data_IF_590650724525
#
_entry.id   IF_590650724525
#
_cell.length_a   1.000
_cell.length_b   1.000
_cell.length_c   1.000
_cell.angle_alpha   90.00
_cell.angle_beta   90.00
_cell.angle_gamma   90.00
#
_symmetry.space_group_name_H-M   'P 1'
#
loop_
_entity.id
_entity.type
_entity.pdbx_description
1 polymer ?
#
# COMPACT_ATOMS: atom_id res chain seq x y z
N UNK A 1 -39.90 18.59 41.84
CA UNK A 1 -40.36 17.26 41.23
C UNK A 1 -39.28 16.33 40.63
N UNK A 2 -38.41 15.07 40.75
CA UNK A 2 -37.64 14.75 39.87
C UNK A 2 -38.27 14.36 38.64
N UNK A 3 -37.87 14.22 36.98
CA UNK A 3 -38.53 13.54 35.89
C UNK A 3 -38.10 12.55 36.28
N UNK A 4 -39.50 11.52 36.17
CA UNK A 4 -39.80 10.48 36.39
C UNK A 4 -39.80 10.02 34.59
N UNK A 5 -40.03 10.85 33.94
CA UNK A 5 -40.64 10.48 32.18
C UNK A 5 -39.38 9.78 31.21
N UNK A 6 -38.14 9.72 31.35
CA UNK A 6 -37.12 9.14 30.17
C UNK A 6 -36.59 8.30 30.91
N UNK A 7 -37.09 7.56 31.56
CA UNK A 7 -35.99 5.90 31.99
C UNK A 7 -37.54 5.24 32.11
N UNK A 8 -36.66 4.58 30.37
CA UNK A 8 -37.42 2.84 30.28
C UNK A 8 -36.91 2.33 31.37
N UNK A 9 -37.31 1.30 31.48
CA UNK A 9 -36.69 -0.07 33.40
C UNK A 9 -35.27 -0.24 33.03
N UNK A 10 -34.70 -0.22 32.16
CA UNK A 10 -32.96 0.43 32.73
C UNK A 10 -32.12 2.14 33.18
N UNK A 11 -32.37 1.84 34.51
CA UNK A 11 -31.30 2.92 34.76
C UNK A 11 -30.02 3.02 33.81
N UNK A 12 -29.33 4.36 34.42
CA UNK A 12 -28.30 4.98 34.10
C UNK A 12 -27.10 3.92 34.08
N UNK A 13 -26.58 3.36 33.64
CA UNK A 13 -25.99 1.54 34.06
C UNK A 13 -26.06 0.96 33.16
N UNK A 14 -26.88 0.13 33.15
CA UNK A 14 -27.49 -0.66 32.75
C UNK A 14 -27.16 -1.14 31.37
N UNK A 15 -27.11 0.00 29.98
CA UNK A 15 -26.55 0.15 28.86
C UNK A 15 -25.00 0.03 29.31
N UNK A 16 -24.72 -0.52 30.06
CA UNK A 16 -22.94 -0.87 30.41
C UNK A 16 -22.36 -2.26 29.56
N UNK A 17 -23.49 -2.77 29.24
CA UNK A 17 -22.90 -4.17 28.93
C UNK A 17 -23.51 -4.14 27.48
N UNK A 18 -23.45 -3.54 26.97
CA UNK A 18 -23.62 -3.42 24.91
C UNK A 18 -22.10 -4.74 24.58
N UNK A 19 -22.70 -5.69 24.00
CA UNK A 19 -21.54 -5.95 23.14
C UNK A 19 -20.47 -5.36 22.74
N UNK A 20 -19.64 -6.41 22.42
CA UNK A 20 -18.68 -5.14 21.38
C UNK A 20 -19.53 -5.37 20.18
N UNK A 21 -20.21 -5.99 19.47
CA UNK A 21 -20.49 -5.92 18.25
C UNK A 21 -21.89 -5.32 17.92
N UNK A 22 -22.13 -4.94 19.39
CA UNK A 22 -23.28 -4.21 19.04
C UNK A 22 -22.57 -2.51 19.09
N UNK A 23 -21.77 -2.36 19.77
CA UNK A 23 -20.59 -1.00 19.80
C UNK A 23 -19.89 -0.69 18.53
N UNK A 24 -19.41 -1.75 17.82
CA UNK A 24 -18.87 -2.08 16.61
C UNK A 24 -19.83 -1.60 15.61
N UNK A 25 -20.83 -2.49 15.36
CA UNK A 25 -21.96 -1.83 14.10
C UNK A 25 -22.88 -0.92 14.44
N UNK A 26 -23.17 -0.63 15.62
CA UNK A 26 -24.12 0.43 16.23
C UNK A 26 -24.98 -0.12 16.13
N UNK A 27 -26.14 1.27 16.59
CA UNK A 27 -27.77 0.91 16.38
C UNK A 27 -28.00 1.54 15.27
N UNK A 28 -27.02 1.44 14.03
CA UNK A 28 -26.97 2.17 12.82
C UNK A 28 -27.83 1.17 11.87
N UNK A 29 -27.97 0.08 11.89
CA UNK A 29 -28.79 -0.94 11.27
C UNK A 29 -30.64 -0.85 11.40
N UNK A 30 -30.49 -0.59 12.99
CA UNK A 30 -32.32 -0.33 13.14
C UNK A 30 -32.50 0.98 13.19
N UNK A 31 -31.72 1.76 13.08
CA UNK A 31 -32.19 3.57 12.66
C UNK A 31 -32.23 4.16 11.34
N UNK A 32 -31.49 2.89 10.37
CA UNK A 32 -31.81 3.16 8.76
C UNK A 32 -33.33 3.74 8.70
N UNK A 33 -33.46 5.16 7.83
CA UNK A 33 -34.66 5.53 7.42
C UNK A 33 -34.32 4.91 5.72
N UNK A 34 -35.50 5.34 5.35
CA UNK A 34 -35.52 4.67 3.82
C UNK A 34 -34.59 5.87 3.31
N UNK A 35 -34.63 7.20 3.60
CA UNK A 35 -33.36 7.96 2.62
C UNK A 35 -32.10 7.79 2.81
N UNK A 36 -31.48 6.93 3.88
CA UNK A 36 -30.10 6.23 4.09
C UNK A 36 -29.32 5.48 3.46
N UNK A 37 -30.80 4.26 3.15
CA UNK A 37 -30.73 3.12 2.43
C UNK A 37 -30.82 3.56 0.67
N UNK A 38 -31.63 4.84 0.08
CA UNK A 38 -31.84 5.25 -0.92
C UNK A 38 -30.20 6.01 -1.17
N UNK A 39 -29.47 6.44 -0.17
CA UNK A 39 -28.19 7.13 -0.82
C UNK A 39 -27.18 6.35 -0.47
N UNK A 40 -27.30 4.80 0.12
CA UNK A 40 -26.51 3.41 0.08
C UNK A 40 -26.68 3.53 -1.30
N UNK A 41 -27.85 2.66 -1.98
CA UNK A 41 -27.96 2.41 -3.65
C UNK A 41 -27.20 3.96 -5.05
N UNK A 42 -27.55 4.83 -4.01
CA UNK A 42 -26.74 6.29 -4.94
C UNK A 42 -25.32 6.36 -4.44
N UNK A 43 -24.58 5.84 -3.92
CA UNK A 43 -23.19 5.63 -3.63
C UNK A 43 -22.30 4.46 -4.08
N UNK A 44 -22.72 3.72 -4.52
CA UNK A 44 -22.44 2.92 -5.77
C UNK A 44 -21.59 3.83 -6.99
N UNK A 45 -20.81 4.68 -6.38
CA UNK A 45 -20.15 5.54 -6.96
C UNK A 45 -19.11 4.51 -7.93
N UNK A 46 -18.35 4.01 -9.29
CA UNK A 46 -18.24 3.42 -9.72
C UNK A 46 -16.87 3.76 -8.89
N UNK A 47 -15.90 2.94 -8.28
CA UNK A 47 -14.68 3.31 -7.55
C UNK A 47 -13.99 2.91 -9.36
N UNK A 48 -13.50 4.00 -9.82
CA UNK A 48 -12.42 3.49 -10.87
C UNK A 48 -10.91 3.44 -9.68
N UNK A 49 -10.71 1.58 -9.86
CA UNK A 49 -9.27 1.37 -9.05
C UNK A 49 -8.70 1.73 -10.19
N UNK A 50 -7.50 2.96 -9.95
CA UNK A 50 -6.51 3.41 -10.58
C UNK A 50 -5.69 2.63 -11.21
N UNK A 51 -5.93 2.00 -12.43
CA UNK A 51 -4.86 0.80 -12.83
C UNK A 51 -3.61 0.77 -12.04
N UNK A 52 -3.27 -0.23 -11.54
CA UNK A 52 -1.86 -0.49 -10.85
C UNK A 52 -0.60 0.39 -11.95
N UNK A 53 0.00 0.80 -12.23
CA UNK A 53 1.13 1.48 -13.04
C UNK A 53 1.90 0.16 -12.62
N UNK A 54 2.50 -0.09 -14.44
CA UNK A 54 3.32 -1.48 -14.74
C UNK A 54 4.78 -1.11 -13.86
N UNK A 55 5.31 -1.78 -13.47
CA UNK A 55 5.96 -1.98 -12.61
C UNK A 55 7.54 -1.51 -13.91
N UNK A 56 8.02 -0.14 -14.10
CA UNK A 56 9.37 -0.25 -15.04
C UNK A 56 10.17 -1.46 -14.96
N UNK A 57 10.80 -1.77 -15.89
CA UNK A 57 11.49 -2.68 -16.42
C UNK A 57 13.02 -2.32 -15.99
N UNK A 58 13.29 -2.92 -15.16
CA UNK A 58 14.92 -3.36 -14.45
C UNK A 58 15.82 -3.24 -15.39
N UNK A 59 16.91 -2.87 -15.58
CA UNK A 59 17.91 -3.11 -16.60
C UNK A 59 19.49 -4.06 -15.81
N UNK A 60 19.08 -4.79 -16.07
CA UNK A 60 20.24 -5.84 -15.20
C UNK A 60 22.05 -6.00 -15.73
N UNK A 61 22.66 -5.21 -15.70
CA UNK A 61 24.35 -5.73 -15.99
C UNK A 61 24.76 -5.75 -14.67
N UNK A 62 26.14 -6.75 -15.22
CA UNK A 62 27.53 -7.23 -14.33
C UNK A 62 28.29 -6.02 -15.25
N UNK A 63 28.79 -5.14 -14.30
CA UNK A 63 29.86 -4.25 -14.62
C UNK A 63 31.31 -4.56 -13.81
N UNK A 64 32.12 -4.59 -14.54
CA UNK A 64 33.80 -4.44 -13.85
C UNK A 64 34.39 -3.12 -14.17
N UNK A 65 35.05 -3.49 -12.76
CA UNK A 65 35.42 -2.37 -12.22
C UNK A 65 36.99 -2.82 -11.71
N UNK A 66 38.36 -1.82 -12.19
CA UNK A 66 39.48 -1.55 -11.61
C UNK A 66 39.95 -0.54 -11.01
N UNK A 67 40.25 -1.30 -9.75
CA UNK A 67 40.53 0.13 -8.68
C UNK A 67 42.21 -0.54 -8.29
N UNK A 68 42.93 0.17 -8.28
CA UNK A 68 44.42 -0.60 -7.49
C UNK A 68 44.83 -1.54 -8.24
N UNK A 69 44.58 -1.93 -9.50
CA UNK A 69 45.12 -3.60 -10.05
C UNK A 69 43.97 -4.47 -9.70
N UNK A 70 43.40 -4.20 -8.73
CA UNK A 70 42.01 -5.09 -8.52
C UNK A 70 40.85 -5.38 -9.60
N UNK A 71 40.53 -6.38 -10.15
CA UNK A 71 39.38 -6.15 -11.39
C UNK A 71 38.51 -6.75 -10.06
N UNK A 72 36.95 -6.48 -9.91
CA UNK A 72 36.16 -6.63 -9.30
C UNK A 72 34.74 -6.95 -10.43
N UNK A 73 33.78 -7.39 -9.37
CA UNK A 73 32.83 -7.44 -10.88
C UNK A 73 31.37 -7.21 -10.12
N UNK A 74 30.69 -6.23 -10.38
CA UNK A 74 29.56 -6.13 -9.50
C UNK A 74 28.53 -6.19 -10.35
N UNK A 75 27.05 -6.69 -9.89
CA UNK A 75 25.69 -6.69 -10.53
C UNK A 75 24.93 -5.58 -9.85
N UNK A 76 24.24 -4.89 -11.03
CA UNK A 76 23.52 -3.58 -10.67
C UNK A 76 22.38 -3.90 -11.66
N UNK A 77 21.28 -3.25 -10.89
CA UNK A 77 19.90 -3.05 -11.54
C UNK A 77 19.62 -1.51 -11.74
N UNK A 78 19.38 -1.08 -12.83
CA UNK A 78 19.04 0.45 -13.32
C UNK A 78 17.76 0.60 -13.84
N UNK A 79 17.09 2.06 -13.19
CA UNK A 79 15.51 1.85 -13.41
C UNK A 79 15.55 3.07 -15.12
N UNK A 80 16.53 3.91 -15.46
CA UNK A 80 16.57 4.09 -16.68
C UNK A 80 18.27 4.24 -17.33
N UNK A 81 17.59 4.14 -18.78
CA UNK A 81 19.22 4.19 -19.55
C UNK A 81 20.34 5.67 -19.35
N UNK A 82 19.52 6.42 -18.97
CA UNK A 82 20.30 8.13 -18.06
C UNK A 82 21.09 7.51 -17.25
N UNK A 83 20.35 7.05 -16.21
CA UNK A 83 21.36 6.37 -14.78
C UNK A 83 22.39 5.40 -15.13
N UNK A 84 22.28 4.49 -16.24
CA UNK A 84 23.54 3.72 -16.57
C UNK A 84 24.43 4.15 -17.21
N UNK A 85 23.72 4.99 -18.40
CA UNK A 85 24.79 5.71 -19.07
C UNK A 85 25.82 6.62 -18.59
N UNK A 86 25.39 6.76 -17.11
CA UNK A 86 26.29 8.04 -16.34
C UNK A 86 27.29 7.02 -15.66
N UNK A 87 26.75 5.72 -15.06
CA UNK A 87 27.71 5.36 -14.37
C UNK A 87 28.79 4.63 -15.07
N UNK A 88 28.61 4.32 -16.46
CA UNK A 88 29.44 3.97 -17.68
C UNK A 88 30.37 4.90 -17.86
N UNK A 89 30.59 6.06 -17.80
CA UNK A 89 31.23 7.22 -17.91
C UNK A 89 32.27 7.22 -16.35
N UNK A 90 32.00 6.48 -15.42
CA UNK A 90 32.93 6.48 -14.52
C UNK A 90 34.87 5.87 -15.20
N UNK A 91 35.65 6.76 -14.41
CA UNK A 91 36.95 6.57 -14.64
C UNK A 91 37.74 4.99 -14.91
N UNK A 92 37.18 4.05 -13.29
CA UNK A 92 37.87 2.64 -13.16
C UNK A 92 36.61 1.55 -13.76
N UNK A 93 35.68 2.00 -15.05
CA UNK A 93 35.03 0.78 -15.45
C UNK A 93 35.42 0.35 -16.62
N UNK A 94 35.85 -1.09 -16.90
CA UNK A 94 36.92 -1.80 -17.78
C UNK A 94 35.63 -2.36 -18.92
N UNK A 95 34.54 -3.01 -18.45
CA UNK A 95 33.75 -3.73 -19.40
C UNK A 95 31.85 -3.92 -18.69
N UNK A 96 31.32 -4.17 -18.63
CA UNK A 96 29.59 -4.68 -19.03
C UNK A 96 29.03 -5.46 -19.41
N UNK A 97 28.25 -6.17 -19.09
CA UNK A 97 27.81 -7.09 -19.93
C UNK A 97 26.00 -7.05 -19.14
N UNK A 98 24.92 -7.08 -20.34
CA UNK A 98 23.45 -6.87 -19.67
C UNK A 98 23.30 -8.59 -19.09
N UNK A 99 22.54 -8.41 -18.40
CA UNK A 99 22.10 -10.04 -17.85
C UNK A 99 21.19 -10.06 -17.38
N UNK A 100 19.97 -11.14 -17.59
CA UNK A 100 18.89 -11.35 -17.17
C UNK A 100 18.58 -11.44 -15.65
N UNK A 101 17.38 -10.76 -14.86
CA UNK A 101 17.25 -10.84 -13.53
C UNK A 101 17.86 -12.08 -12.65
N UNK A 102 18.89 -12.15 -11.99
CA UNK A 102 19.31 -13.18 -10.80
C UNK A 102 18.38 -13.03 -9.86
N UNK A 103 18.02 -14.38 -9.91
CA UNK A 103 17.09 -14.77 -9.02
C UNK A 103 18.10 -15.20 -7.70
N UNK A 104 18.22 -14.40 -6.56
CA UNK A 104 19.34 -14.92 -5.45
C UNK A 104 18.67 -16.09 -4.99
N UNK A 105 19.23 -17.11 -5.84
CA UNK A 105 19.19 -18.31 -4.42
C UNK A 105 19.88 -17.73 -3.00
N UNK A 106 19.22 -18.73 -2.37
CA UNK A 106 18.75 -18.24 -0.68
C UNK A 106 20.52 -18.64 0.09
#
# INVERSE_FOLDING_TARGET
MRNTYNKGDFRAGEYGKISQELRKYGNKKWRRTEKAAIEDQFSETFTFKKARKARHKIIWVKITKVANGVKRSDFRGFYSEKEFKNVLKGPNIVRYFHTKRQNKNK
#
